data_IF_300031035368
#
_entry.id   IF_300031035368
#
_cell.length_a   1.000
_cell.length_b   1.000
_cell.length_c   1.000
_cell.angle_alpha   90.00
_cell.angle_beta   90.00
_cell.angle_gamma   90.00
#
_symmetry.space_group_name_H-M   'P 1'
#
loop_
_entity.id
_entity.type
_entity.pdbx_description
1 polymer ?
#
# COMPACT_ATOMS: atom_id res chain seq x y z
N UNK A 1 10.28 -11.03 2.39
CA UNK A 1 9.22 -11.89 1.11
C UNK A 1 10.36 -13.39 1.41
N UNK A 2 12.08 -12.88 1.36
CA UNK A 2 12.59 -14.61 0.88
C UNK A 2 12.39 -15.28 2.41
N UNK A 3 12.10 -14.71 3.49
CA UNK A 3 12.03 -15.54 4.82
C UNK A 3 10.81 -16.09 4.93
N UNK A 4 9.89 -15.85 4.01
CA UNK A 4 8.62 -16.88 3.87
C UNK A 4 8.46 -17.32 2.71
N UNK A 5 8.97 -17.30 1.80
CA UNK A 5 9.22 -18.31 0.54
C UNK A 5 9.94 -19.22 1.30
N UNK A 6 11.30 -19.19 2.35
CA UNK A 6 11.77 -19.96 2.76
C UNK A 6 11.09 -21.35 3.79
N UNK A 7 10.10 -20.75 4.43
CA UNK A 7 8.93 -21.61 5.21
C UNK A 7 8.11 -22.01 3.82
N UNK A 8 7.83 -21.82 2.80
CA UNK A 8 7.14 -22.21 2.02
C UNK A 8 5.78 -21.62 2.77
N UNK A 9 5.87 -20.49 2.82
CA UNK A 9 4.28 -19.67 3.26
C UNK A 9 4.32 -18.81 2.29
N UNK A 10 3.25 -19.17 1.33
CA UNK A 10 3.14 -18.30 0.57
C UNK A 10 1.76 -17.23 0.25
N UNK A 11 0.39 -17.99 1.22
CA UNK A 11 -0.35 -17.50 1.55
C UNK A 11 -0.79 -16.28 2.93
N UNK A 12 0.11 -15.33 1.91
CA UNK A 12 -0.46 -14.16 3.25
C UNK A 12 -0.71 -12.75 2.13
N UNK A 13 -0.47 -11.53 2.68
CA UNK A 13 -0.90 -9.95 2.28
C UNK A 13 0.12 -9.36 2.83
N UNK A 14 0.03 -8.32 2.38
CA UNK A 14 1.33 -7.56 2.64
C UNK A 14 0.72 -5.84 2.80
N UNK A 15 1.24 -5.10 3.56
CA UNK A 15 0.98 -3.18 3.54
C UNK A 15 2.50 -2.94 3.86
N UNK A 16 2.65 -2.25 3.41
CA UNK A 16 3.66 -0.92 3.81
C UNK A 16 3.46 0.60 3.63
N UNK A 17 2.38 0.60 5.09
CA UNK A 17 2.14 2.51 4.70
C UNK A 17 3.06 3.33 5.49
N UNK A 18 2.79 4.43 4.60
CA UNK A 18 3.75 5.61 5.62
C UNK A 18 2.55 6.61 5.72
N UNK A 19 2.62 7.63 6.21
CA UNK A 19 2.31 8.70 6.06
C UNK A 19 2.76 10.02 5.24
N UNK A 20 3.51 10.30 4.21
CA UNK A 20 4.17 10.51 3.11
C UNK A 20 3.53 10.08 2.01
N UNK A 21 3.06 11.06 1.20
CA UNK A 21 1.88 10.08 0.15
C UNK A 21 2.60 9.65 -1.11
N UNK A 22 4.05 10.47 -1.43
CA UNK A 22 5.07 9.94 -2.23
C UNK A 22 5.61 8.55 -1.67
N UNK A 23 6.49 8.54 -0.59
CA UNK A 23 6.54 7.53 -0.34
C UNK A 23 6.27 6.20 0.29
N UNK A 24 5.04 6.43 0.36
CA UNK A 24 3.87 5.19 0.64
C UNK A 24 3.72 4.87 -0.80
N UNK A 25 3.62 5.45 -2.32
CA UNK A 25 3.42 5.25 -3.05
C UNK A 25 4.71 4.69 -3.71
N UNK A 26 5.60 5.44 -3.92
CA UNK A 26 6.91 4.81 -4.41
C UNK A 26 7.13 3.17 -3.51
N UNK A 27 7.02 3.33 -2.45
CA UNK A 27 7.17 1.90 -1.76
C UNK A 27 6.33 0.64 -2.53
N UNK A 28 4.92 0.73 -2.78
CA UNK A 28 3.79 -0.03 -3.14
C UNK A 28 4.30 0.06 -4.67
N UNK A 29 4.94 0.37 -5.27
CA UNK A 29 5.43 0.19 -6.86
C UNK A 29 6.46 -0.20 -6.82
N UNK A 30 7.19 -0.25 -5.70
CA UNK A 30 8.48 -1.34 -5.18
C UNK A 30 8.28 -2.55 -5.25
N UNK A 31 7.16 -2.41 -4.26
CA UNK A 31 6.59 -3.85 -3.60
C UNK A 31 5.79 -4.60 -4.86
N UNK A 32 5.24 -3.86 -5.19
CA UNK A 32 4.88 -4.61 -6.31
C UNK A 32 4.88 -4.85 -7.78
N UNK A 33 6.44 -4.89 -7.98
CA UNK A 33 7.13 -5.48 -8.81
C UNK A 33 8.07 -6.38 -8.27
N UNK A 34 8.06 -7.38 -7.25
CA UNK A 34 8.88 -7.73 -6.18
C UNK A 34 7.76 -9.07 -5.93
N UNK A 35 6.29 -9.04 -5.97
CA UNK A 35 5.58 -10.04 -5.34
C UNK A 35 4.39 -10.26 -5.81
N UNK A 36 3.70 -11.09 -6.28
CA UNK A 36 2.20 -11.81 -6.81
C UNK A 36 1.32 -11.35 -5.48
N UNK A 37 1.83 -11.92 -4.51
CA UNK A 37 0.70 -11.58 -3.06
C UNK A 37 0.06 -10.60 -2.95
N UNK A 38 -1.27 -10.45 -2.66
CA UNK A 38 -2.02 -9.01 -2.16
C UNK A 38 -1.72 -8.20 -1.69
N UNK A 39 -1.86 -6.99 -2.11
CA UNK A 39 -1.14 -5.79 -1.83
C UNK A 39 -2.51 -5.31 -0.83
N UNK A 40 -2.60 -5.02 0.34
CA UNK A 40 -3.46 -4.19 1.39
C UNK A 40 -2.99 -2.89 1.16
N UNK A 41 -3.57 -1.56 0.45
CA UNK A 41 -3.21 -0.17 0.88
C UNK A 41 -3.64 0.31 1.73
N UNK A 42 -3.14 1.53 2.10
CA UNK A 42 -3.62 3.00 3.08
C UNK A 42 -2.25 3.33 3.14
N UNK A 43 -2.82 5.01 3.57
CA UNK A 43 -2.39 5.93 4.01
C UNK A 43 -2.95 6.22 5.73
N UNK A 44 -1.37 6.12 6.14
CA UNK A 44 -1.71 6.48 7.71
C UNK A 44 -1.32 7.95 8.24
N UNK A 45 -1.75 8.75 9.01
CA UNK A 45 -2.18 9.39 9.90
C UNK A 45 -1.73 10.47 9.12
N UNK A 46 -2.60 10.74 7.83
CA UNK A 46 -2.91 11.38 6.44
C UNK A 46 -3.47 12.90 7.03
N UNK A 47 -3.94 12.96 8.26
CA UNK A 47 -4.39 14.39 9.11
C UNK A 47 -5.84 14.11 9.64
N UNK A 48 -5.78 15.43 9.73
CA UNK A 48 -7.32 15.63 10.45
C UNK A 48 -8.41 15.18 9.38
N UNK A 49 -9.64 15.27 9.39
CA UNK A 49 -11.03 14.75 8.00
C UNK A 49 -10.66 15.20 7.05
N UNK A 50 -10.14 16.37 6.63
CA UNK A 50 -10.13 17.24 5.81
C UNK A 50 -8.90 16.78 4.69
N UNK A 51 -7.72 16.93 5.36
CA UNK A 51 -6.55 17.02 5.44
C UNK A 51 -5.99 14.99 5.02
N UNK A 52 -6.47 14.35 5.82
CA UNK A 52 -6.79 12.92 5.38
C UNK A 52 -7.54 12.68 4.50
N UNK A 53 -8.35 13.01 4.47
CA UNK A 53 -9.62 12.31 2.79
C UNK A 53 -8.51 13.44 1.75
N UNK A 54 -8.34 14.16 1.62
CA UNK A 54 -7.48 14.49 0.48
C UNK A 54 -6.55 13.89 -0.03
N UNK A 55 -5.04 13.55 1.11
CA UNK A 55 -4.13 12.93 1.30
C UNK A 55 -4.39 11.03 0.60
N UNK A 56 -5.50 10.68 1.38
CA UNK A 56 -5.62 9.33 1.02
C UNK A 56 -6.21 9.09 -0.44
N UNK A 57 -7.20 10.29 -0.70
CA UNK A 57 -7.48 9.84 -1.73
C UNK A 57 -6.33 10.13 -3.17
N UNK A 58 -5.85 10.82 -3.20
CA UNK A 58 -4.66 11.57 -4.03
C UNK A 58 -3.51 9.97 -4.31
N UNK A 59 -2.67 9.68 -2.72
CA UNK A 59 -2.45 8.38 -2.70
C UNK A 59 -2.56 6.84 -3.27
N UNK A 60 -4.10 6.80 -2.47
CA UNK A 60 -4.56 6.06 -3.12
C UNK A 60 -5.21 5.40 -4.69
N UNK A 61 -5.79 6.70 -4.86
CA UNK A 61 -5.77 7.02 -6.31
C UNK A 61 -5.22 6.82 -7.21
N UNK A 62 -3.51 7.72 -7.22
CA UNK A 62 -2.26 6.92 -8.11
C UNK A 62 -2.20 6.13 -8.23
N UNK A 63 -2.39 5.25 -6.55
CA UNK A 63 -1.82 3.15 -6.75
C UNK A 63 -3.26 2.53 -7.83
N UNK A 64 -4.07 3.13 -7.34
CA UNK A 64 -5.54 2.03 -8.31
C UNK A 64 -5.25 2.46 -9.18
N UNK A 65 -4.97 3.66 -10.06
CA UNK A 65 -4.44 4.10 -11.37
C UNK A 65 -3.46 3.32 -12.14
N UNK A 66 -3.00 2.55 -11.97
CA UNK A 66 -1.53 1.68 -12.25
C UNK A 66 -2.22 0.33 -11.83
N UNK A 67 -3.27 0.07 -11.45
CA UNK A 67 -3.70 -1.44 -11.33
C UNK A 67 -2.77 -1.88 -9.31
N UNK A 68 -2.36 -0.92 -9.06
CA UNK A 68 -1.96 -1.62 -7.94
C UNK A 68 -2.29 -1.38 -6.99
N UNK A 69 -3.09 -2.05 -6.03
CA UNK A 69 -3.72 -2.58 -5.32
C UNK A 69 -5.08 -3.65 -4.71
N UNK A 70 -5.34 -4.99 -4.02
CA UNK A 70 -6.28 -6.01 -3.86
C UNK A 70 -7.60 -5.77 -2.67
N UNK A 71 -6.91 -4.58 -1.71
CA UNK A 71 -8.04 -4.25 -0.82
C UNK A 71 -7.51 -3.28 -0.26
N UNK A 72 -8.36 -1.83 0.43
CA UNK A 72 -7.80 -0.54 1.01
C UNK A 72 -8.67 -0.19 2.02
N UNK A 73 -8.06 0.64 3.01
CA UNK A 73 -8.68 1.32 4.25
C UNK A 73 -7.77 2.65 4.05
N UNK A 74 -8.70 3.38 4.18
CA UNK A 74 -8.87 5.02 4.56
C UNK A 74 -8.76 5.21 6.34
N UNK A 75 -7.40 5.38 6.24
CA UNK A 75 -7.36 5.70 8.01
C UNK A 75 -7.65 7.21 8.59
#
# INVERSE_FOLDING_TARGET
VDHLDRLNFDQFKVSVKASDVFLAVESYRLLAKQIDQPLHLGITEAGGLRSGSVKSAIGLGLLLSEGIGDTLRVS
#
